data_IF_872432722370
#
_entry.id   IF_872432722370
#
_cell.length_a   1.000
_cell.length_b   1.000
_cell.length_c   1.000
_cell.angle_alpha   90.00
_cell.angle_beta   90.00
_cell.angle_gamma   90.00
#
_symmetry.space_group_name_H-M   'P 1'
#
loop_
_entity.id
_entity.type
_entity.pdbx_description
1 polymer ?
#
# COMPACT_ATOMS: atom_id res chain seq x y z
N UNK A 1 -2.11 -13.22 16.41
CA UNK A 1 -0.93 -12.21 16.38
C UNK A 1 -0.85 -12.33 14.89
N UNK A 2 0.00 -11.00 14.51
CA UNK A 2 0.35 -10.64 13.14
C UNK A 2 1.45 -9.62 12.79
N UNK A 3 1.57 -8.84 11.70
CA UNK A 3 2.74 -8.27 11.47
C UNK A 3 2.40 -7.53 10.07
N UNK A 4 2.72 -6.56 10.06
CA UNK A 4 2.84 -5.80 8.39
C UNK A 4 4.04 -6.53 7.73
N UNK A 5 4.65 -6.46 6.35
CA UNK A 5 5.36 -6.55 5.77
C UNK A 5 5.15 -5.48 4.54
N UNK A 6 6.25 -5.40 4.48
CA UNK A 6 6.72 -4.56 2.89
C UNK A 6 7.30 -5.10 2.06
N UNK A 7 6.74 -5.56 1.11
CA UNK A 7 7.01 -5.92 -0.69
C UNK A 7 7.62 -5.17 -1.53
N UNK A 8 8.28 -4.77 -1.81
CA UNK A 8 9.13 -4.33 -3.25
C UNK A 8 10.12 -4.59 -3.70
N UNK A 9 10.11 -4.42 -4.92
CA UNK A 9 10.20 -4.51 -6.69
C UNK A 9 10.62 -3.21 -7.14
N UNK A 10 11.86 -3.08 -7.72
CA UNK A 10 12.41 -2.67 -8.64
C UNK A 10 12.85 -3.14 -9.72
N UNK A 11 12.62 -2.39 -10.77
CA UNK A 11 12.86 -2.54 -12.58
C UNK A 11 13.16 -1.79 -13.37
N UNK A 12 13.77 -2.00 -14.34
CA UNK A 12 13.77 -0.86 -15.78
C UNK A 12 13.05 1.16 -15.21
N UNK A 13 13.98 0.90 -13.84
CA UNK A 13 13.82 2.45 -13.47
C UNK A 13 12.81 2.60 -12.52
N UNK A 14 11.55 1.82 -12.70
CA UNK A 14 10.73 1.70 -12.04
C UNK A 14 10.92 0.93 -10.37
N UNK A 15 10.82 1.58 -9.22
CA UNK A 15 10.45 0.90 -8.44
C UNK A 15 8.69 0.68 -7.41
N UNK A 16 7.79 -0.21 -7.24
CA UNK A 16 6.66 -0.37 -6.14
C UNK A 16 6.93 -1.41 -5.28
N UNK A 17 6.12 -0.54 -3.86
CA UNK A 17 6.11 -1.64 -3.57
C UNK A 17 4.40 -2.13 -2.66
N UNK A 18 4.32 -2.65 -1.83
CA UNK A 18 2.97 -3.03 -1.11
C UNK A 18 2.99 -3.36 0.14
N UNK A 19 1.85 -3.21 0.63
CA UNK A 19 1.95 -3.27 2.19
C UNK A 19 0.93 -5.22 2.39
N UNK A 20 1.56 -6.02 3.06
CA UNK A 20 1.05 -7.16 3.59
C UNK A 20 1.03 -7.59 4.80
N UNK A 21 -0.71 -8.28 5.22
CA UNK A 21 -0.67 -8.15 6.22
C UNK A 21 -0.59 -9.69 6.16
N UNK A 22 0.18 -10.11 7.50
CA UNK A 22 0.87 -11.32 7.87
C UNK A 22 -0.11 -11.76 9.14
N UNK A 23 -0.87 -12.37 9.06
CA UNK A 23 -2.18 -13.29 10.35
C UNK A 23 -1.47 -14.71 10.61
N UNK A 24 -1.14 -14.60 11.65
CA UNK A 24 -0.63 -15.69 12.46
C UNK A 24 -1.68 -15.76 13.23
N UNK A 25 -2.60 -17.15 12.76
CA UNK A 25 -3.73 -17.54 13.55
C UNK A 25 -3.09 -18.74 14.53
N UNK A 26 -3.62 -19.14 15.56
CA UNK A 26 -3.29 -20.20 16.48
C UNK A 26 -3.73 -21.58 15.94
N UNK A 27 -4.99 -21.51 14.99
CA UNK A 27 -5.34 -22.74 14.61
C UNK A 27 -6.01 -23.01 13.32
N UNK A 28 -4.52 -21.65 12.47
CA UNK A 28 -4.87 -22.37 11.22
C UNK A 28 -3.57 -22.18 10.37
N UNK A 29 -3.23 -21.78 8.97
CA UNK A 29 -1.88 -21.90 8.50
C UNK A 29 -2.03 -20.37 8.19
N UNK A 30 -0.84 -19.69 8.33
CA UNK A 30 0.00 -18.39 8.13
C UNK A 30 -0.98 -17.93 6.78
N UNK A 31 -1.22 -16.76 6.99
CA UNK A 31 -1.87 -16.18 5.82
C UNK A 31 -1.24 -14.39 5.38
N UNK A 32 -0.95 -13.79 4.44
CA UNK A 32 -0.28 -13.09 4.13
C UNK A 32 -1.34 -12.51 3.02
N UNK A 33 -1.89 -11.26 3.10
CA UNK A 33 -3.29 -10.46 2.74
C UNK A 33 -2.89 -9.43 2.27
N UNK A 34 -3.02 -8.72 0.67
CA UNK A 34 -2.89 -7.53 0.44
C UNK A 34 -3.62 -6.50 1.11
N UNK A 35 -2.72 -5.44 1.60
CA UNK A 35 -3.07 -4.08 2.33
C UNK A 35 -3.68 -2.69 1.37
N UNK A 36 -2.67 -2.84 0.69
CA UNK A 36 -2.44 -1.18 -0.60
C UNK A 36 -1.22 -1.40 -0.86
N UNK A 37 -1.37 -0.62 -1.58
CA UNK A 37 -0.08 0.32 -2.13
C UNK A 37 0.99 0.56 -1.26
N UNK A 38 2.37 0.42 -0.76
CA UNK A 38 3.02 1.20 -0.41
C UNK A 38 3.99 2.39 -0.62
N UNK A 39 4.16 2.52 -2.24
CA UNK A 39 4.79 3.53 -2.84
C UNK A 39 5.38 2.99 -4.37
N UNK A 40 5.33 4.15 -5.44
CA UNK A 40 5.77 3.82 -6.47
C UNK A 40 6.64 5.05 -6.66
N UNK A 41 7.60 4.81 -7.30
CA UNK A 41 8.73 5.77 -7.84
C UNK A 41 9.04 5.23 -9.54
N UNK A 42 8.76 6.41 -10.54
CA UNK A 42 9.15 6.22 -11.86
C UNK A 42 9.91 7.45 -12.33
N UNK A 43 10.60 8.28 -11.16
CA UNK A 43 11.45 8.87 -11.59
C UNK A 43 12.60 8.94 -12.27
N UNK A 44 13.22 7.29 -12.08
CA UNK A 44 14.55 7.08 -12.55
C UNK A 44 13.85 6.56 -14.40
N UNK A 45 13.23 6.56 -14.77
CA UNK A 45 12.58 5.99 -15.85
C UNK A 45 11.88 7.38 -16.95
N UNK A 46 11.15 8.55 -16.35
CA UNK A 46 10.88 9.46 -16.88
C UNK A 46 12.02 10.64 -16.73
N UNK A 47 12.99 10.86 -16.01
CA UNK A 47 13.27 11.85 -15.22
C UNK A 47 12.57 12.62 -14.32
N UNK A 48 12.90 13.38 -13.56
CA UNK A 48 12.64 13.87 -12.28
C UNK A 48 11.12 15.27 -12.47
N UNK A 49 11.64 15.81 -13.70
CA UNK A 49 11.28 16.82 -14.45
C UNK A 49 10.18 16.70 -15.13
N UNK A 50 10.00 15.47 -15.54
CA UNK A 50 8.42 14.85 -16.51
C UNK A 50 7.30 15.04 -16.08
N UNK A 51 6.26 15.33 -16.46
CA UNK A 51 5.11 15.56 -16.47
C UNK A 51 4.50 14.16 -16.30
N UNK A 52 5.19 12.70 -16.42
CA UNK A 52 4.98 11.72 -16.51
C UNK A 52 5.87 10.75 -15.32
N UNK A 53 6.49 11.37 -14.53
CA UNK A 53 7.33 11.05 -13.37
C UNK A 53 6.29 11.25 -11.98
N UNK A 54 6.14 10.27 -11.52
CA UNK A 54 5.77 10.50 -9.98
C UNK A 54 6.32 9.25 -9.09
N UNK A 55 6.09 9.74 -7.62
CA UNK A 55 6.90 9.18 -6.60
C UNK A 55 6.11 9.84 -5.55
N UNK A 56 5.20 8.13 -4.58
CA UNK A 56 4.43 8.37 -3.35
C UNK A 56 4.91 7.30 -2.49
N UNK A 57 4.61 7.70 -1.43
CA UNK A 57 4.91 6.29 -0.12
C UNK A 57 3.42 6.72 0.37
N UNK A 58 3.25 5.38 1.17
CA UNK A 58 2.29 4.85 2.22
C UNK A 58 3.23 4.50 3.48
N UNK A 59 2.79 5.24 4.62
CA UNK A 59 2.83 4.62 5.88
C UNK A 59 1.56 3.86 6.57
N UNK A 60 1.87 2.63 7.29
CA UNK A 60 0.82 1.65 7.40
C UNK A 60 1.15 2.07 9.10
N UNK A 61 -0.29 2.14 9.87
CA UNK A 61 -1.24 2.06 11.01
C UNK A 61 -1.82 1.81 11.70
N UNK A 62 -2.06 0.34 12.86
CA UNK A 62 -2.72 -0.44 13.22
C UNK A 62 -4.13 0.73 13.61
N UNK A 63 -4.89 0.40 13.68
CA UNK A 63 -5.99 0.92 14.64
C UNK A 63 -6.56 -0.06 15.22
N UNK A 64 -6.60 0.22 16.43
CA UNK A 64 -6.74 -0.97 17.59
C UNK A 64 -8.45 -0.72 17.69
N UNK A 65 -9.44 -0.89 17.58
CA UNK A 65 -10.41 -1.44 17.67
C UNK A 65 -11.29 -2.63 18.52
N UNK A 66 -10.59 -3.37 18.72
CA UNK A 66 -10.86 -4.34 19.71
C UNK A 66 -11.18 -5.93 18.88
N UNK A 67 -11.11 -5.75 17.85
CA UNK A 67 -11.51 -6.65 16.69
C UNK A 67 -10.60 -7.88 16.56
N UNK A 68 -10.45 -9.20 15.87
CA UNK A 68 -9.41 -10.22 15.84
C UNK A 68 -8.67 -9.86 15.04
N UNK A 69 -9.24 -9.22 13.54
CA UNK A 69 -8.97 -8.64 11.92
C UNK A 69 -8.49 -6.93 12.40
N UNK A 70 -7.27 -6.27 12.73
CA UNK A 70 -7.42 -4.81 13.04
C UNK A 70 -7.49 -4.43 11.73
N UNK A 71 -8.19 -3.19 11.30
CA UNK A 71 -8.57 -2.60 10.57
C UNK A 71 -7.17 -1.62 10.19
N UNK A 72 -6.03 -1.34 9.22
CA UNK A 72 -5.24 -1.04 8.96
C UNK A 72 -5.38 0.53 7.79
N UNK A 73 -4.88 1.62 8.55
CA UNK A 73 -4.76 2.94 8.08
C UNK A 73 -3.62 2.96 7.21
N UNK A 74 -3.65 3.43 6.18
CA UNK A 74 -2.71 3.74 5.17
C UNK A 74 -2.78 5.34 5.19
N UNK A 75 -1.50 6.31 5.34
CA UNK A 75 -1.28 7.47 4.67
C UNK A 75 -0.99 7.57 3.32
N UNK A 76 -0.85 7.88 2.40
CA UNK A 76 0.09 8.12 1.16
C UNK A 76 0.12 9.72 1.32
N UNK A 77 1.60 10.19 0.94
CA UNK A 77 2.12 11.09 0.42
C UNK A 77 3.09 11.32 -0.57
N UNK A 78 2.45 12.35 -1.63
CA UNK A 78 4.09 12.49 -2.51
C UNK A 78 2.76 12.60 -3.89
N UNK A 79 3.83 12.49 -5.45
CA UNK A 79 3.02 12.58 -6.54
C UNK A 79 2.05 11.66 -6.62
N UNK A 80 1.00 11.49 -6.64
CA UNK A 80 0.42 9.67 -7.16
C UNK A 80 -0.65 10.21 -8.22
N UNK A 81 -0.60 9.21 -9.38
CA UNK A 81 -1.47 9.20 -10.33
C UNK A 81 -3.01 8.88 -9.85
N UNK A 82 -3.46 9.73 -10.20
CA UNK A 82 -5.53 9.91 -9.79
C UNK A 82 -5.66 9.01 -10.92
N UNK A 83 -5.47 8.03 -11.90
CA UNK A 83 -6.09 6.95 -12.60
C UNK A 83 -4.79 5.79 -12.79
N UNK A 84 -5.86 4.78 -13.66
CA UNK A 84 -4.51 4.13 -14.05
C UNK A 84 -3.80 4.59 -15.00
N UNK A 85 -3.94 5.15 -16.04
CA UNK A 85 -3.53 5.82 -16.91
C UNK A 85 -1.87 6.43 -16.52
N UNK A 86 -1.66 6.78 -15.62
CA UNK A 86 -0.72 7.64 -15.05
C UNK A 86 -0.01 8.93 -15.65
N UNK A 87 -1.32 9.14 -16.63
CA UNK A 87 -1.09 10.58 -17.38
C UNK A 87 -1.38 12.00 -16.33
N UNK A 88 -2.19 11.74 -15.65
CA UNK A 88 -2.78 12.56 -14.19
C UNK A 88 -2.11 12.40 -13.08
N UNK A 89 -0.98 12.82 -12.38
CA UNK A 89 -0.41 13.11 -11.22
C UNK A 89 -1.11 14.09 -10.39
N UNK A 90 -1.18 14.15 -9.05
CA UNK A 90 -1.26 15.09 -8.15
C UNK A 90 -0.94 14.32 -6.90
N UNK A 91 -0.15 15.87 -6.31
CA UNK A 91 0.32 15.85 -5.05
C UNK A 91 -1.23 15.74 -3.79
N UNK A 92 -0.54 14.20 -3.58
CA UNK A 92 -1.70 13.70 -2.27
C UNK A 92 -0.78 13.80 -0.94
N UNK A 93 -2.18 13.73 -0.01
CA UNK A 93 -1.69 14.00 1.72
C UNK A 93 -3.04 13.70 2.24
N UNK A 94 -3.49 12.00 1.87
CA UNK A 94 -4.42 11.77 2.98
C UNK A 94 -4.33 10.02 3.53
N UNK A 95 -5.58 9.77 4.36
CA UNK A 95 -5.37 8.41 4.85
C UNK A 95 -6.83 7.67 4.92
N UNK A 96 -6.42 6.13 4.27
CA UNK A 96 -7.53 5.74 4.10
C UNK A 96 -7.31 4.44 5.32
N UNK A 97 -8.78 4.03 5.57
CA UNK A 97 -8.77 3.36 6.25
C UNK A 97 -9.29 1.86 6.12
N UNK A 98 -8.93 0.84 6.05
CA UNK A 98 -9.44 -0.34 5.59
C UNK A 98 -9.54 -1.58 6.60
N UNK A 99 -10.90 -2.48 6.30
CA UNK A 99 -11.39 -3.42 7.41
C UNK A 99 -11.09 -4.70 6.20
N UNK A 100 -10.50 -5.74 7.37
CA UNK A 100 -10.62 -7.14 6.58
C UNK A 100 -12.18 -7.61 6.42
N UNK A 101 -11.99 -8.10 5.25
CA UNK A 101 -13.37 -8.56 4.94
C UNK A 101 -12.36 -10.27 5.14
N UNK A 102 -13.44 -10.85 6.31
CA UNK A 102 -13.09 -12.07 6.46
C UNK A 102 -13.64 -13.41 5.66
N UNK A 103 -14.49 -13.22 4.97
CA UNK A 103 -15.39 -14.11 3.75
C UNK A 103 -14.69 -13.65 2.52
N UNK A 104 -14.24 -12.59 1.64
CA UNK A 104 -13.44 -12.63 0.89
C UNK A 104 -11.83 -12.57 0.98
N UNK A 105 -11.03 -12.82 2.42
CA UNK A 105 -9.84 -12.43 2.97
C UNK A 105 -9.27 -11.52 2.62
N UNK A 106 -9.55 -10.10 1.92
CA UNK A 106 -9.31 -9.04 1.74
C UNK A 106 -9.28 -8.13 2.31
N UNK A 107 -8.53 -6.76 2.33
CA UNK A 107 -8.74 -5.56 3.07
C UNK A 107 -9.45 -4.61 2.10
N UNK A 108 -10.14 -4.07 2.39
CA UNK A 108 -11.30 -2.94 1.78
C UNK A 108 -11.95 -1.91 2.35
#
# INVERSE_FOLDING_TARGET
MGSLMNLGYCSTGVCESVWLALHLLESDYIGAYYVGDSGTDTSSIYGEDSPLAYSYESTPSVVNNGVAYYPIRLHFVGDMPIDESGEQINYVDFSQELLFNPITKEYQ
#
